data_IF_283890924964
#
_entry.id   IF_283890924964
#
_cell.length_a   1.000
_cell.length_b   1.000
_cell.length_c   1.000
_cell.angle_alpha   90.00
_cell.angle_beta   90.00
_cell.angle_gamma   90.00
#
_symmetry.space_group_name_H-M   'P 1'
#
loop_
_entity.id
_entity.type
_entity.pdbx_description
1 polymer ?
#
# COMPACT_ATOMS: atom_id res chain seq x y z
N UNK A 1 -13.43 11.03 0.22
CA UNK A 1 -13.38 9.55 -1.21
C UNK A 1 -12.79 8.43 -0.41
N UNK A 2 -13.83 7.26 -0.38
CA UNK A 2 -12.95 5.88 -0.36
C UNK A 2 -12.41 5.25 -1.97
N UNK A 3 -11.93 4.15 -1.55
CA UNK A 3 -12.01 3.41 -2.74
C UNK A 3 -12.39 2.03 -3.41
N UNK A 4 -12.91 1.93 -4.34
CA UNK A 4 -13.78 0.61 -4.73
C UNK A 4 -12.35 -0.52 -5.50
N UNK A 5 -12.23 -1.30 -4.64
CA UNK A 5 -11.49 -2.93 -4.91
C UNK A 5 -12.35 -4.23 -5.08
N UNK A 6 -13.36 -3.94 -5.94
CA UNK A 6 -13.85 -4.72 -6.56
C UNK A 6 -13.46 -5.49 -7.67
N UNK A 7 -12.10 -5.00 -8.09
CA UNK A 7 -11.57 -5.61 -9.38
C UNK A 7 -10.43 -6.07 -8.61
N UNK A 8 -10.05 -5.58 -7.54
CA UNK A 8 -8.83 -6.82 -6.90
C UNK A 8 -8.83 -6.76 -5.67
N UNK A 9 -10.10 -7.93 -5.28
CA UNK A 9 -10.43 -8.37 -3.83
C UNK A 9 -9.50 -8.97 -2.97
N UNK A 10 -8.33 -9.49 -3.52
CA UNK A 10 -7.43 -10.39 -2.87
C UNK A 10 -5.65 -9.62 -3.02
N UNK A 11 -5.93 -8.29 -3.18
CA UNK A 11 -4.57 -7.76 -2.86
C UNK A 11 -4.00 -7.94 -1.84
N UNK A 12 -2.61 -7.57 -2.20
CA UNK A 12 -1.44 -7.61 -1.07
C UNK A 12 -1.12 -6.18 -1.03
N UNK A 13 -1.09 -5.56 0.30
CA UNK A 13 -0.04 -4.64 0.46
C UNK A 13 1.52 -5.06 1.42
N UNK A 14 2.37 -5.01 0.32
CA UNK A 14 3.92 -5.34 1.19
C UNK A 14 4.76 -3.75 1.41
N UNK A 15 4.78 -4.27 2.61
CA UNK A 15 5.92 -2.87 3.51
C UNK A 15 7.57 -3.69 3.18
N UNK A 16 8.28 -2.97 3.09
CA UNK A 16 9.21 -3.47 3.11
C UNK A 16 10.48 -2.05 3.59
N UNK A 17 11.52 -2.55 3.99
CA UNK A 17 12.23 -1.57 4.34
C UNK A 17 13.85 -1.95 4.46
N UNK A 18 15.25 -0.54 4.39
CA UNK A 18 16.61 -0.99 4.40
C UNK A 18 16.54 0.16 5.18
N UNK A 19 17.59 0.19 6.22
CA UNK A 19 18.48 0.46 7.14
C UNK A 19 19.94 0.71 7.10
N UNK A 20 20.42 1.53 6.91
CA UNK A 20 21.65 1.80 6.77
C UNK A 20 22.59 1.48 8.62
N UNK A 21 23.30 0.63 8.40
CA UNK A 21 23.92 -0.05 9.97
C UNK A 21 25.11 0.34 9.81
N UNK A 22 25.88 0.77 8.69
CA UNK A 22 27.00 1.47 9.01
C UNK A 22 27.28 2.21 7.19
N UNK A 23 28.17 3.10 7.47
CA UNK A 23 28.47 4.49 6.59
C UNK A 23 28.75 3.96 5.25
N UNK A 24 28.82 2.74 4.66
CA UNK A 24 29.15 1.82 3.17
C UNK A 24 27.38 1.75 3.06
N UNK A 25 26.13 1.26 4.08
CA UNK A 25 25.17 1.42 3.78
C UNK A 25 24.72 2.26 2.93
N UNK A 26 24.80 3.34 3.06
CA UNK A 26 24.06 4.17 2.14
C UNK A 26 24.26 4.47 0.69
N UNK A 27 25.18 3.76 0.24
CA UNK A 27 25.48 3.52 -1.40
C UNK A 27 24.46 2.30 -1.67
N UNK A 28 24.72 1.51 -1.05
CA UNK A 28 23.89 -0.09 -0.98
C UNK A 28 21.97 0.84 -1.05
N UNK A 29 21.73 1.42 -0.43
CA UNK A 29 20.45 2.11 -0.21
C UNK A 29 19.99 2.47 -1.48
N UNK A 30 20.80 3.68 -1.73
CA UNK A 30 20.62 4.41 -3.40
C UNK A 30 20.17 3.71 -4.11
N UNK A 31 21.03 2.53 -4.33
CA UNK A 31 21.05 1.85 -5.86
C UNK A 31 20.56 0.86 -5.63
N UNK A 32 19.87 0.38 -4.58
CA UNK A 32 18.55 -0.38 -4.19
C UNK A 32 17.24 0.19 -5.18
N UNK A 33 17.31 1.42 -4.56
CA UNK A 33 16.02 2.19 -4.46
C UNK A 33 15.67 2.71 -6.04
N UNK A 34 17.26 3.10 -6.41
CA UNK A 34 17.01 3.05 -8.39
C UNK A 34 16.61 1.87 -8.61
N UNK A 35 16.84 0.56 -8.57
CA UNK A 35 16.80 -0.60 -8.97
C UNK A 35 15.11 -0.92 -8.75
N UNK A 36 14.40 -0.58 -7.77
CA UNK A 36 12.63 -0.70 -7.54
C UNK A 36 12.16 0.34 -8.59
N UNK A 37 12.48 1.51 -8.44
CA UNK A 37 11.93 2.34 -9.15
C UNK A 37 11.70 1.91 -10.86
N UNK A 38 13.11 1.64 -11.09
CA UNK A 38 13.16 0.99 -12.18
C UNK A 38 12.06 -0.21 -12.83
N UNK A 39 12.00 -1.04 -11.82
CA UNK A 39 11.18 -2.18 -11.65
C UNK A 39 9.97 -1.68 -11.90
N UNK A 40 9.24 -0.31 -10.91
CA UNK A 40 8.13 0.37 -10.92
C UNK A 40 7.39 0.95 -12.11
N UNK A 41 8.53 1.53 -13.16
CA UNK A 41 8.58 1.81 -14.60
C UNK A 41 8.41 0.85 -15.32
N UNK A 42 8.48 -0.27 -14.93
CA UNK A 42 8.46 -1.50 -15.55
C UNK A 42 7.76 -2.83 -15.19
N UNK A 43 6.61 -2.72 -14.13
CA UNK A 43 5.94 -3.53 -13.02
C UNK A 43 5.87 -5.29 -13.97
N UNK A 44 6.53 -5.86 -12.60
CA UNK A 44 6.36 -7.17 -13.41
C UNK A 44 4.72 -7.50 -13.21
N UNK A 45 4.21 -8.65 -14.07
CA UNK A 45 2.79 -9.33 -13.86
C UNK A 45 2.30 -9.09 -12.63
N UNK A 46 0.83 -8.40 -12.06
CA UNK A 46 0.40 -8.30 -10.73
C UNK A 46 0.87 -7.06 -9.97
N UNK A 47 1.95 -6.44 -10.30
CA UNK A 47 2.11 -4.89 -9.22
C UNK A 47 1.16 -4.02 -10.48
N UNK A 48 0.56 -3.75 -8.94
CA UNK A 48 -0.47 -2.34 -9.34
C UNK A 48 0.27 -0.98 -9.37
N UNK A 49 0.82 -0.81 -7.75
CA UNK A 49 1.99 0.27 -7.72
C UNK A 49 2.94 0.17 -6.69
N UNK A 50 3.92 0.94 -6.54
CA UNK A 50 5.34 1.45 -6.05
C UNK A 50 5.51 2.65 -5.53
N UNK A 51 5.84 2.36 -3.82
CA UNK A 51 6.10 3.93 -3.23
C UNK A 51 7.15 4.16 -2.31
N UNK A 52 7.77 5.04 -2.55
CA UNK A 52 9.00 5.32 -1.54
C UNK A 52 8.58 6.02 -0.30
N UNK A 53 8.96 6.02 0.64
CA UNK A 53 9.10 6.63 1.81
C UNK A 53 10.34 6.47 2.96
N UNK A 54 10.08 7.26 3.85
CA UNK A 54 11.53 7.54 4.66
C UNK A 54 11.24 7.73 6.17
N UNK A 55 11.41 7.29 6.45
CA UNK A 55 11.93 6.99 8.10
C UNK A 55 12.72 7.72 8.97
N UNK A 56 13.57 7.66 8.35
CA UNK A 56 14.53 8.88 8.89
C UNK A 56 16.32 8.64 7.62
N UNK A 57 17.14 9.69 7.72
CA UNK A 57 18.09 10.37 6.57
C UNK A 57 19.18 10.31 7.46
N UNK A 58 19.18 9.94 9.03
CA UNK A 58 20.41 9.33 9.51
C UNK A 58 19.91 8.80 11.02
N UNK A 59 20.51 7.80 11.38
CA UNK A 59 21.20 7.04 9.76
C UNK A 59 20.01 6.57 8.95
N UNK A 60 20.25 6.80 7.85
CA UNK A 60 19.41 6.25 6.42
C UNK A 60 18.71 5.39 6.71
N UNK A 61 17.12 5.32 6.84
CA UNK A 61 16.33 4.03 6.75
C UNK A 61 15.28 4.29 5.69
N UNK A 62 14.72 3.64 4.76
CA UNK A 62 13.88 3.86 3.68
C UNK A 62 12.86 3.07 4.01
N UNK A 63 11.92 3.00 3.41
CA UNK A 63 10.86 2.24 3.05
C UNK A 63 9.85 2.34 1.67
N UNK A 64 9.45 0.72 1.07
CA UNK A 64 8.94 0.64 0.09
C UNK A 64 7.28 0.31 0.19
N UNK A 65 6.29 0.92 -0.01
CA UNK A 65 4.93 0.03 -0.15
C UNK A 65 4.45 -0.44 -1.60
N UNK A 66 4.54 -1.33 -1.74
CA UNK A 66 3.79 -2.54 -3.47
C UNK A 66 2.50 -2.44 -2.98
N UNK A 67 2.08 -2.54 -4.09
CA UNK A 67 0.69 -3.25 -4.07
C UNK A 67 0.82 -4.09 -5.28
N UNK A 68 0.68 -5.52 -4.81
CA UNK A 68 -0.12 -6.67 -5.80
C UNK A 68 -1.59 -6.67 -5.80
N UNK A 69 -2.12 -7.12 -7.15
CA UNK A 69 -3.18 -7.98 -7.64
C UNK A 69 -3.18 -9.27 -6.64
N UNK A 70 -2.98 -10.18 -6.35
CA UNK A 70 -2.93 -11.23 -5.73
C UNK A 70 -1.75 -11.64 -5.02
N UNK A 71 -2.04 -12.42 -4.18
CA UNK A 71 -0.75 -13.58 -3.69
C UNK A 71 0.01 -14.10 -4.76
N UNK A 72 -1.05 -14.97 -5.70
CA UNK A 72 0.24 -15.48 -6.82
C UNK A 72 1.06 -15.16 -7.60
N UNK A 73 0.42 -13.66 -7.82
CA UNK A 73 1.44 -12.45 -8.74
C UNK A 73 3.01 -12.45 -7.67
N UNK A 74 2.52 -12.14 -6.45
CA UNK A 74 3.36 -11.59 -5.68
C UNK A 74 4.61 -12.67 -5.13
N UNK A 75 4.09 -13.85 -5.44
CA UNK A 75 4.90 -14.86 -4.83
C UNK A 75 5.59 -15.29 -6.29
N UNK A 76 4.68 -15.64 -7.75
CA UNK A 76 5.51 -15.45 -8.69
C UNK A 76 7.04 -14.79 -8.95
N UNK A 77 6.64 -13.28 -8.34
CA UNK A 77 7.91 -12.51 -8.78
C UNK A 77 8.92 -12.37 -7.47
N UNK A 78 8.52 -13.13 -6.48
CA UNK A 78 9.55 -13.34 -5.46
C UNK A 78 10.28 -14.49 -5.58
N UNK A 79 9.93 -14.99 -6.18
CA UNK A 79 10.75 -16.95 -6.95
C UNK A 79 11.08 -16.10 -8.09
N UNK A 80 10.80 -15.38 -8.69
CA UNK A 80 12.01 -14.87 -9.99
C UNK A 80 13.58 -14.97 -9.89
N UNK A 81 14.29 -15.32 -10.67
CA UNK A 81 15.75 -15.30 -10.96
C UNK A 81 16.21 -13.59 -10.44
N UNK A 82 15.53 -12.96 -10.66
CA UNK A 82 16.42 -11.49 -10.38
C UNK A 82 16.01 -11.10 -8.59
N UNK A 83 15.00 -11.66 -8.19
CA UNK A 83 14.72 -11.54 -6.56
C UNK A 83 15.51 -12.16 -5.89
N UNK A 84 15.36 -13.46 -6.14
CA UNK A 84 16.23 -14.73 -5.62
C UNK A 84 17.72 -14.41 -5.69
N UNK A 85 18.23 -13.82 -6.83
CA UNK A 85 19.74 -13.57 -7.01
C UNK A 85 20.17 -11.85 -5.75
N UNK A 86 19.08 -11.45 -5.49
CA UNK A 86 19.28 -10.10 -4.65
C UNK A 86 19.62 -10.86 -3.41
N UNK A 87 18.53 -11.90 -3.15
CA UNK A 87 18.36 -12.40 -1.67
C UNK A 87 19.45 -13.09 -1.72
N UNK A 88 20.18 -13.83 -2.72
CA UNK A 88 21.31 -14.64 -2.33
C UNK A 88 22.51 -13.57 -1.91
N UNK A 89 22.65 -12.44 -2.91
CA UNK A 89 23.74 -11.48 -2.61
C UNK A 89 23.54 -10.69 -1.18
N UNK A 90 22.24 -10.47 -0.48
CA UNK A 90 22.22 -9.79 0.34
C UNK A 90 22.34 -10.67 1.76
N UNK A 91 22.51 -12.12 1.81
CA UNK A 91 21.66 -13.09 2.84
C UNK A 91 23.78 -13.25 2.99
N UNK A 92 24.52 -13.81 1.45
CA UNK A 92 25.56 -13.99 1.26
C UNK A 92 26.41 -12.96 2.16
N UNK A 93 26.24 -11.76 1.70
CA UNK A 93 27.66 -10.42 2.13
C UNK A 93 27.93 -10.62 3.54
N UNK A 94 29.36 -10.57 4.16
CA UNK A 94 29.90 -11.46 5.50
C UNK A 94 30.25 -9.59 5.67
N UNK A 95 30.17 -8.45 4.88
CA UNK A 95 30.43 -6.84 5.38
C UNK A 95 28.88 -6.26 5.44
N UNK A 96 27.73 -6.92 5.35
CA UNK A 96 26.79 -6.17 5.29
C UNK A 96 26.54 -4.68 5.86
N UNK A 97 25.96 -3.90 5.52
CA UNK A 97 25.77 -2.37 5.55
C UNK A 97 24.63 -2.26 6.05
N UNK A 98 23.80 -2.94 5.88
CA UNK A 98 22.06 -2.52 5.62
C UNK A 98 21.36 -3.23 6.99
N UNK A 99 20.02 -3.74 6.95
CA UNK A 99 19.56 -4.19 8.13
C UNK A 99 18.07 -3.87 6.69
N UNK A 100 17.35 -5.33 6.95
CA UNK A 100 16.13 -5.28 6.18
C UNK A 100 14.85 -5.85 6.68
N UNK A 101 13.79 -5.52 6.35
CA UNK A 101 12.66 -6.02 6.50
C UNK A 101 11.52 -6.05 6.01
N UNK A 102 10.21 -7.10 6.44
CA UNK A 102 9.32 -6.91 5.30
C UNK A 102 7.35 -7.25 6.41
N UNK A 103 7.05 -6.76 5.46
CA UNK A 103 5.13 -6.78 6.41
C UNK A 103 4.39 -7.36 5.24
N UNK A 104 3.60 -8.01 5.12
CA UNK A 104 2.69 -8.36 4.22
C UNK A 104 0.97 -8.07 4.71
N UNK A 105 0.27 -7.30 3.97
CA UNK A 105 -0.97 -7.53 4.27
C UNK A 105 -2.22 -8.35 3.66
N UNK A 106 -2.69 -9.41 3.60
CA UNK A 106 -3.77 -9.64 2.37
C UNK A 106 -5.34 -8.81 3.01
N UNK A 107 -5.54 -8.22 2.05
CA UNK A 107 -6.56 -7.56 2.50
C UNK A 107 -8.12 -8.00 2.03
N UNK A 108 -8.32 -9.33 2.35
CA UNK A 108 -9.12 -10.68 1.64
C UNK A 108 -10.55 -10.11 3.51
N UNK A 109 -9.90 -9.86 4.52
CA UNK A 109 -10.43 -9.39 5.63
C UNK A 109 -10.90 -7.91 5.72
N UNK A 110 -11.40 -7.09 4.17
CA UNK A 110 -11.45 -5.72 4.24
C UNK A 110 -10.14 -4.75 4.32
N UNK A 111 -10.41 -3.14 4.10
CA UNK A 111 -9.82 -2.61 4.53
C UNK A 111 -10.48 -1.14 4.20
N UNK A 112 -10.11 -0.33 5.72
CA UNK A 112 -10.47 0.95 5.77
C UNK A 112 -9.65 2.53 4.94
N UNK A 113 -10.06 2.71 3.97
CA UNK A 113 -9.49 3.32 2.82
C UNK A 113 -10.44 4.92 2.85
N UNK A 114 -9.85 6.23 3.26
CA UNK A 114 -10.31 7.66 3.49
C UNK A 114 -9.62 7.91 2.81
N UNK A 115 -9.68 9.17 1.65
CA UNK A 115 -8.83 10.26 1.05
C UNK A 115 -9.21 11.75 1.33
N UNK A 116 -9.21 12.47 1.67
CA UNK A 116 -9.95 13.69 2.15
C UNK A 116 -8.49 15.17 1.04
N UNK A 117 -9.47 16.00 0.37
CA UNK A 117 -8.67 16.83 -0.61
C UNK A 117 -6.95 16.70 -0.55
N UNK A 118 -7.49 15.10 -1.64
CA UNK A 118 -6.16 14.22 -2.45
C UNK A 118 -6.11 14.16 -3.55
N UNK A 119 -4.79 14.16 -4.60
CA UNK A 119 -4.67 13.97 -5.91
C UNK A 119 -4.85 12.52 -6.66
N UNK A 120 -5.35 11.87 -5.90
CA UNK A 120 -5.30 10.23 -5.90
C UNK A 120 -3.58 9.88 -6.68
N UNK A 121 -3.36 10.49 -6.42
CA UNK A 121 -1.48 9.90 -6.51
C UNK A 121 -0.98 9.05 -5.50
N UNK A 122 -1.66 8.56 -4.57
CA UNK A 122 -0.71 7.87 -3.39
C UNK A 122 -1.73 6.73 -3.15
N UNK A 123 -1.51 5.96 -2.52
CA UNK A 123 -1.92 4.22 -1.87
C UNK A 123 -2.85 3.92 -2.84
N UNK A 124 -3.66 3.09 -2.36
CA UNK A 124 -5.17 2.65 -3.56
C UNK A 124 -5.65 3.27 -4.41
N UNK A 125 -5.85 4.65 -4.32
CA UNK A 125 -6.14 5.64 -5.29
C UNK A 125 -5.61 5.43 -6.58
N UNK A 126 -4.43 5.64 -6.40
CA UNK A 126 -3.25 5.57 -7.23
C UNK A 126 -3.40 4.41 -8.99
N UNK A 127 -4.19 3.23 -8.14
CA UNK A 127 -4.71 2.25 -9.09
C UNK A 127 -6.07 2.23 -9.55
N UNK A 128 -6.41 2.03 -8.54
CA UNK A 128 -8.15 1.71 -8.55
C UNK A 128 -9.05 3.14 -8.01
N UNK A 129 -10.40 3.16 -8.52
CA UNK A 129 -10.98 3.98 -8.63
C UNK A 129 -11.72 4.58 -7.55
N UNK A 130 -11.86 5.81 -7.38
CA UNK A 130 -12.13 6.66 -6.17
C UNK A 130 -13.68 6.62 -6.09
N UNK A 131 -14.62 6.69 -4.81
CA UNK A 131 -16.02 6.59 -5.04
C UNK A 131 -15.65 7.39 -3.64
N UNK A 132 -17.27 8.37 -3.79
CA UNK A 132 -17.46 8.98 -2.42
C UNK A 132 -17.87 8.21 -0.92
N UNK A 133 -17.00 8.76 0.40
CA UNK A 133 -17.38 7.97 1.25
C UNK A 133 -19.15 7.65 1.90
N UNK A 134 -20.12 7.81 1.18
CA UNK A 134 -21.20 8.10 2.33
C UNK A 134 -21.81 6.78 2.80
N UNK A 135 -22.93 7.10 3.51
CA UNK A 135 -23.50 5.92 4.31
C UNK A 135 -23.18 4.88 5.25
N UNK A 136 -22.86 3.91 4.49
CA UNK A 136 -22.28 2.62 5.26
C UNK A 136 -20.52 3.23 5.20
N UNK A 137 -20.00 4.06 4.59
CA UNK A 137 -18.67 4.54 4.20
C UNK A 137 -18.46 5.66 5.17
N UNK A 138 -19.72 6.00 6.16
CA UNK A 138 -19.74 6.76 7.37
C UNK A 138 -18.82 6.15 8.57
N UNK A 139 -18.16 5.17 8.69
CA UNK A 139 -17.15 4.21 9.35
C UNK A 139 -16.22 3.83 8.80
N UNK A 140 -15.45 3.37 9.85
CA UNK A 140 -14.16 2.58 9.31
C UNK A 140 -14.45 0.98 8.97
N UNK A 141 -15.65 0.63 9.78
CA UNK A 141 -16.26 -0.87 9.53
C UNK A 141 -17.07 -0.98 7.99
N UNK A 142 -17.79 0.11 7.77
CA UNK A 142 -18.29 -0.29 6.51
C UNK A 142 -17.32 0.28 5.56
N UNK A 143 -16.22 1.29 5.66
CA UNK A 143 -15.33 1.12 4.64
C UNK A 143 -14.72 0.10 4.32
N UNK A 144 -14.10 -0.67 5.21
CA UNK A 144 -13.88 -2.00 4.95
C UNK A 144 -14.61 -3.27 4.91
N UNK A 145 -15.73 -3.18 4.61
CA UNK A 145 -16.61 -4.11 4.22
C UNK A 145 -17.27 -4.77 5.44
N UNK A 146 -16.83 -4.43 6.78
CA UNK A 146 -17.43 -5.30 7.88
C UNK A 146 -18.35 -5.36 8.28
N UNK A 147 -19.09 -6.49 8.98
CA UNK A 147 -20.44 -6.67 9.86
C UNK A 147 -20.44 -5.06 10.49
N UNK A 148 -21.67 -4.81 10.43
CA UNK A 148 -22.33 -3.24 11.46
C UNK A 148 -22.44 -3.28 12.63
N UNK A 149 -22.38 -4.62 13.52
CA UNK A 149 -22.36 -5.01 14.77
C UNK A 149 -20.73 -4.74 15.29
N UNK A 150 -21.35 -3.27 16.04
CA UNK A 150 -19.93 -2.50 16.63
C UNK A 150 -20.00 -1.51 16.34
N UNK A 151 -20.67 -0.82 15.41
CA UNK A 151 -19.97 0.45 14.46
C UNK A 151 -21.39 1.54 15.78
N UNK A 152 -20.29 2.02 16.88
CA UNK A 152 -21.32 3.54 17.65
C UNK A 152 -22.49 4.09 16.63
N UNK A 153 -23.61 5.07 17.28
CA UNK A 153 -23.81 6.06 16.54
C UNK A 153 -23.08 7.17 16.68
N UNK A 154 -22.67 7.90 15.17
CA UNK A 154 -21.75 9.13 15.45
C UNK A 154 -22.35 10.39 15.99
N UNK A 155 -21.67 11.20 16.77
CA UNK A 155 -21.75 11.71 17.84
C UNK A 155 -22.54 13.02 16.44
N UNK A 156 -21.85 12.77 15.05
CA UNK A 156 -22.35 13.81 14.61
C UNK A 156 -22.69 13.39 12.93
N UNK A 157 -24.24 13.15 12.72
CA UNK A 157 -24.47 12.50 11.87
C UNK A 157 -24.18 12.95 10.39
N UNK A 158 -23.75 12.39 9.37
CA UNK A 158 -23.55 12.84 8.00
C UNK A 158 -24.88 13.64 7.72
N UNK A 159 -25.92 13.47 7.73
CA UNK A 159 -26.31 14.54 7.31
C UNK A 159 -26.47 16.13 7.31
N UNK A 160 -25.39 16.13 8.72
CA UNK A 160 -25.20 17.27 9.00
C UNK A 160 -24.27 18.24 8.28
N UNK A 161 -23.24 17.45 7.07
CA UNK A 161 -22.47 17.75 6.65
C UNK A 161 -23.14 18.37 5.05
N UNK A 162 -24.11 17.53 4.71
CA UNK A 162 -24.70 17.21 3.15
C UNK A 162 -25.99 17.23 3.22
N UNK A 163 -26.86 18.16 2.45
CA UNK A 163 -27.64 18.33 2.25
C UNK A 163 -28.79 17.43 1.73
N UNK A 164 -30.43 17.27 1.89
CA UNK A 164 -31.13 15.98 1.54
C UNK A 164 -31.01 15.78 -0.21
N UNK A 165 -30.78 16.45 -0.73
CA UNK A 165 -30.75 16.99 -2.10
C UNK A 165 -29.54 15.84 -2.82
N UNK A 166 -28.13 16.03 -2.36
CA UNK A 166 -26.75 15.04 -2.46
C UNK A 166 -26.72 14.08 -2.11
N UNK A 167 -27.90 12.91 -1.43
CA UNK A 167 -28.12 11.57 -1.33
C UNK A 167 -28.51 10.63 -2.13
N UNK A 168 -29.03 11.32 -3.71
CA UNK A 168 -29.90 11.02 -4.48
C UNK A 168 -28.66 10.35 -5.89
N UNK A 169 -27.57 10.60 -5.50
CA UNK A 169 -26.28 10.54 -6.65
C UNK A 169 -25.64 9.08 -6.54
N UNK A 170 -26.00 7.82 -5.90
CA UNK A 170 -25.66 6.58 -6.55
C UNK A 170 -26.18 5.73 -7.16
N UNK A 171 -25.18 4.89 -7.96
CA UNK A 171 -25.69 4.13 -9.05
C UNK A 171 -26.55 2.77 -8.52
N UNK A 172 -27.96 2.47 -9.39
CA UNK A 172 -28.58 1.78 -8.90
C UNK A 172 -27.71 0.33 -8.97
#
# INVERSE_FOLDING_TARGET
MTVDLTATPDAVVLYLGIKAVRPSGYGHIIKMRAQLRELAAHPPDGMLAHEDFYWSFLPLHVGFRQFWRDPDSLDRYAHTGEHRDWWRRFLGDPKRSTAAWHEAYFISGGVDLLYTDMDNTVGWARFAPTTVARGQSYSSRGRAGLAAPGVAEPEIAETSFYDGSDLEGGPA
#
